data_IF_235081283242
#
_entry.id   IF_235081283242
#
_cell.length_a   1.000
_cell.length_b   1.000
_cell.length_c   1.000
_cell.angle_alpha   90.00
_cell.angle_beta   90.00
_cell.angle_gamma   90.00
#
_symmetry.space_group_name_H-M   'P 1'
#
loop_
_entity.id
_entity.type
_entity.pdbx_description
1 polymer ?
#
# COMPACT_ATOMS: atom_id res chain seq x y z
N UNK A 1 20.81 -25.76 0.91
CA UNK A 1 19.96 -24.77 0.50
C UNK A 1 20.08 -24.53 -0.83
N UNK A 2 19.23 -24.40 -1.85
CA UNK A 2 19.41 -23.18 -2.92
C UNK A 2 19.38 -21.99 -2.97
N UNK A 3 19.78 -21.58 -3.93
CA UNK A 3 20.63 -20.15 -3.57
C UNK A 3 18.60 -19.14 -3.73
N UNK A 4 18.49 -18.60 -2.61
CA UNK A 4 17.11 -17.98 -2.72
C UNK A 4 16.86 -16.88 -3.77
N UNK A 5 15.72 -17.09 -4.77
CA UNK A 5 15.34 -16.16 -5.92
C UNK A 5 13.89 -15.94 -5.57
N UNK A 6 13.98 -14.25 -5.89
CA UNK A 6 12.74 -13.92 -5.28
C UNK A 6 12.10 -12.91 -6.97
N UNK A 7 10.99 -13.35 -7.20
CA UNK A 7 9.89 -12.65 -8.66
C UNK A 7 9.03 -11.51 -7.42
N UNK A 8 9.05 -10.58 -8.03
CA UNK A 8 8.98 -8.88 -7.36
C UNK A 8 7.61 -8.75 -8.62
N UNK A 9 6.94 -8.69 -8.67
CA UNK A 9 6.00 -7.40 -9.37
C UNK A 9 5.79 -6.32 -8.85
N UNK A 10 5.73 -5.12 -9.74
CA UNK A 10 5.32 -3.76 -9.08
C UNK A 10 6.18 -2.96 -8.14
N UNK A 11 7.74 -3.48 -8.39
CA UNK A 11 8.57 -2.95 -7.90
C UNK A 11 8.83 -1.39 -7.91
N UNK A 12 8.59 -0.89 -8.51
CA UNK A 12 8.73 0.35 -8.98
C UNK A 12 7.71 1.03 -8.49
N UNK A 13 6.52 0.32 -7.57
CA UNK A 13 5.60 1.16 -6.77
C UNK A 13 6.24 2.08 -5.29
N UNK A 14 5.50 3.03 -4.41
CA UNK A 14 5.73 3.23 -3.74
C UNK A 14 6.11 1.79 -2.08
N UNK A 15 5.30 1.05 -2.15
CA UNK A 15 5.92 -0.20 -1.35
C UNK A 15 7.14 -0.65 -1.94
N UNK A 16 6.43 -0.99 -3.12
CA UNK A 16 7.55 -1.68 -3.71
C UNK A 16 9.30 -1.61 -3.61
N UNK A 17 9.35 -0.34 -4.28
CA UNK A 17 10.90 0.53 -3.70
C UNK A 17 11.22 0.38 -2.23
N UNK A 18 10.47 0.54 -1.77
CA UNK A 18 10.80 -0.18 -0.15
C UNK A 18 10.83 -1.12 0.32
N UNK A 19 10.57 -2.01 0.01
CA UNK A 19 10.50 -3.75 -0.03
C UNK A 19 12.08 -3.71 -0.85
N UNK A 20 12.04 -3.33 -1.89
CA UNK A 20 13.32 -3.76 -2.65
C UNK A 20 14.56 -3.41 -2.41
N UNK A 21 14.59 -1.82 -1.67
CA UNK A 21 15.45 -1.37 -0.74
C UNK A 21 16.42 -2.38 -0.32
N UNK A 22 15.56 -3.40 0.41
CA UNK A 22 15.86 -4.85 1.82
C UNK A 22 16.73 -5.85 0.89
N UNK A 23 15.49 -5.90 -0.49
CA UNK A 23 16.29 -6.90 -0.82
C UNK A 23 17.67 -7.26 -2.14
N UNK A 24 17.66 -5.97 -2.56
CA UNK A 24 19.00 -5.46 -2.71
C UNK A 24 20.70 -6.02 -2.13
N UNK A 25 20.28 -5.30 -0.81
CA UNK A 25 21.45 -5.74 0.23
C UNK A 25 21.21 -6.77 0.30
N UNK A 26 20.62 -8.06 0.17
CA UNK A 26 20.62 -9.56 0.44
C UNK A 26 21.11 -10.43 -1.01
N UNK A 27 21.89 -11.37 -0.21
CA UNK A 27 22.38 -12.32 -1.41
C UNK A 27 21.49 -12.91 -1.63
N UNK A 28 20.67 -12.95 -3.19
CA UNK A 28 19.51 -13.69 -3.80
C UNK A 28 19.63 -13.10 -5.30
N UNK A 29 19.12 -14.08 -5.82
CA UNK A 29 18.12 -13.43 -7.05
C UNK A 29 17.16 -12.56 -7.03
N UNK A 30 17.31 -11.76 -7.90
CA UNK A 30 15.90 -11.21 -8.34
C UNK A 30 15.45 -10.80 -10.10
N UNK A 31 14.22 -11.08 -10.11
CA UNK A 31 12.74 -11.02 -11.42
C UNK A 31 12.49 -9.79 -10.56
N UNK A 32 12.54 -8.39 -10.99
CA UNK A 32 11.45 -7.70 -10.82
C UNK A 32 10.63 -7.26 -12.15
N UNK A 33 9.52 -7.83 -12.04
CA UNK A 33 8.55 -7.82 -13.34
C UNK A 33 8.40 -5.90 -12.88
N UNK A 34 7.77 -5.52 -14.33
CA UNK A 34 7.72 -4.21 -14.28
C UNK A 34 7.27 -4.19 -15.28
N UNK A 35 5.89 -2.73 -15.76
CA UNK A 35 5.56 -2.11 -17.04
C UNK A 35 6.62 -1.52 -18.10
N UNK A 36 6.71 -1.55 -18.94
CA UNK A 36 7.88 -1.24 -20.06
C UNK A 36 8.65 0.40 -19.96
N UNK A 37 6.84 1.04 -19.51
CA UNK A 37 7.27 2.36 -19.23
C UNK A 37 7.98 2.55 -18.16
N UNK A 38 8.02 1.51 -16.81
CA UNK A 38 8.63 2.01 -15.98
C UNK A 38 10.26 1.50 -15.70
N UNK A 39 10.54 0.29 -16.42
CA UNK A 39 11.55 -0.29 -16.09
C UNK A 39 13.09 0.55 -16.67
N UNK A 40 13.05 1.74 -17.30
CA UNK A 40 14.03 2.28 -17.74
C UNK A 40 14.82 3.21 -16.42
N UNK A 41 13.19 3.55 -15.57
CA UNK A 41 13.95 4.15 -14.35
C UNK A 41 13.89 3.16 -13.28
N UNK A 42 13.63 2.02 -13.25
CA UNK A 42 13.76 0.71 -12.19
C UNK A 42 15.06 0.23 -12.32
N UNK A 43 15.84 0.44 -13.59
CA UNK A 43 17.22 -0.10 -14.02
C UNK A 43 18.01 0.76 -13.60
N UNK A 44 17.82 2.10 -13.78
CA UNK A 44 18.51 3.19 -13.36
C UNK A 44 18.73 3.35 -11.62
N UNK A 45 17.73 2.70 -11.08
CA UNK A 45 17.48 2.95 -9.55
C UNK A 45 18.28 1.80 -9.19
N UNK A 46 18.21 0.61 -9.84
CA UNK A 46 18.82 -0.48 -8.95
C UNK A 46 20.47 -0.38 -9.71
N UNK A 47 21.05 0.14 -10.75
CA UNK A 47 22.66 0.43 -10.83
C UNK A 47 23.08 1.33 -9.79
N UNK A 48 22.25 2.40 -9.45
CA UNK A 48 22.61 3.16 -8.94
C UNK A 48 22.66 2.62 -7.27
N UNK A 49 22.20 1.69 -6.91
CA UNK A 49 21.77 1.03 -5.51
C UNK A 49 22.81 -0.51 -5.14
N UNK A 50 23.26 -1.09 -6.53
CA UNK A 50 24.30 -1.94 -6.35
C UNK A 50 25.23 -1.82 -7.35
N UNK A 51 26.61 -1.00 -6.74
CA UNK A 51 27.91 -0.42 -7.71
C UNK A 51 28.51 -2.35 -8.09
N UNK A 52 28.21 -3.09 -7.48
CA UNK A 52 28.66 -4.55 -7.42
C UNK A 52 28.40 -5.02 -8.38
N UNK A 53 29.35 -5.17 -9.37
CA UNK A 53 28.99 -5.83 -10.99
C UNK A 53 28.48 -7.40 -10.76
N UNK A 54 29.17 -8.03 -9.58
CA UNK A 54 28.81 -9.45 -9.09
C UNK A 54 27.32 -9.72 -8.68
N UNK A 55 27.31 -8.65 -8.09
CA UNK A 55 25.44 -8.49 -7.31
C UNK A 55 24.69 -8.07 -8.64
N UNK A 56 24.78 -7.11 -9.06
CA UNK A 56 23.89 -6.67 -9.68
C UNK A 56 23.50 -7.43 -11.67
N UNK A 57 24.52 -8.44 -11.54
CA UNK A 57 24.16 -9.74 -12.55
C UNK A 57 23.36 -10.25 -12.40
N UNK A 58 22.89 -10.36 -10.63
CA UNK A 58 21.97 -11.41 -9.89
C UNK A 58 20.30 -10.47 -10.22
N UNK A 59 20.62 -9.55 -10.51
CA UNK A 59 18.94 -8.85 -10.89
C UNK A 59 18.60 -8.32 -12.04
N UNK A 60 18.05 -9.15 -12.30
CA UNK A 60 16.45 -8.83 -13.97
C UNK A 60 15.52 -7.91 -13.48
N UNK A 61 15.82 -6.84 -14.23
CA UNK A 61 14.56 -5.67 -14.54
C UNK A 61 14.24 -6.51 -15.72
N UNK A 62 12.48 -6.47 -15.85
CA UNK A 62 11.92 -7.45 -17.15
C UNK A 62 10.70 -6.46 -17.36
N UNK A 63 10.63 -6.24 -18.71
CA UNK A 63 9.35 -5.86 -18.63
C UNK A 63 8.45 -6.58 -19.12
N UNK A 64 7.03 -6.54 -18.22
CA UNK A 64 5.77 -7.40 -18.35
C UNK A 64 4.88 -6.86 -18.04
N UNK A 65 3.70 -7.47 -18.82
CA UNK A 65 2.25 -6.75 -17.99
C UNK A 65 1.10 -8.13 -17.12
N UNK A 66 0.78 -7.95 -15.81
CA UNK A 66 0.27 -8.52 -15.56
C UNK A 66 -0.91 -9.02 -15.85
N UNK A 67 -1.99 -8.17 -16.90
CA UNK A 67 -2.78 -8.37 -17.40
C UNK A 67 -2.98 -9.61 -18.57
N UNK A 68 -1.50 -9.95 -18.88
CA UNK A 68 -1.15 -11.08 -19.95
C UNK A 68 -0.96 -11.87 -19.52
N UNK A 69 -1.20 -13.75 -19.63
CA UNK A 69 -0.82 -14.65 -19.67
C UNK A 69 0.83 -14.61 -19.10
N UNK A 70 1.13 -15.30 -18.10
CA UNK A 70 2.74 -15.85 -17.57
C UNK A 70 3.26 -13.77 -17.66
N UNK A 71 2.28 -13.10 -17.84
CA UNK A 71 2.51 -11.58 -17.77
C UNK A 71 3.49 -11.08 -19.25
N UNK A 72 3.26 -12.00 -19.70
CA UNK A 72 3.70 -11.60 -21.63
C UNK A 72 4.73 -12.09 -21.29
N UNK A 73 5.56 -12.36 -20.24
CA UNK A 73 6.80 -13.17 -20.62
C UNK A 73 7.57 -14.04 -21.89
N UNK A 74 8.65 -14.17 -22.48
CA UNK A 74 9.47 -14.70 -23.32
C UNK A 74 9.37 -16.28 -22.69
N UNK A 75 9.29 -17.63 -23.25
CA UNK A 75 9.54 -18.37 -22.95
C UNK A 75 10.64 -18.75 -22.35
N UNK A 76 11.95 -18.65 -22.93
CA UNK A 76 13.05 -19.10 -22.00
C UNK A 76 13.33 -18.56 -20.72
N UNK A 77 12.73 -17.15 -20.42
CA UNK A 77 12.76 -16.63 -19.23
C UNK A 77 11.44 -17.02 -18.45
N UNK A 78 10.66 -17.42 -18.96
CA UNK A 78 9.89 -18.30 -17.91
C UNK A 78 9.93 -19.28 -17.79
N UNK A 79 10.56 -20.26 -18.34
CA UNK A 79 11.55 -21.57 -17.84
C UNK A 79 12.61 -21.44 -16.97
N UNK A 80 13.29 -19.80 -16.81
CA UNK A 80 14.25 -19.77 -15.95
C UNK A 80 13.47 -19.16 -14.72
N UNK A 81 12.61 -18.56 -14.51
CA UNK A 81 12.00 -18.00 -13.49
C UNK A 81 11.10 -19.37 -12.96
N UNK A 82 10.24 -20.63 -13.68
CA UNK A 82 9.65 -21.52 -13.32
C UNK A 82 11.01 -22.83 -12.26
N UNK A 83 12.00 -22.63 -12.63
CA UNK A 83 12.90 -23.37 -12.15
C UNK A 83 13.82 -22.84 -11.37
N UNK A 84 14.04 -21.57 -10.89
CA UNK A 84 14.62 -20.80 -10.06
C UNK A 84 14.57 -20.07 -8.93
N UNK A 85 12.99 -19.49 -8.93
CA UNK A 85 12.11 -18.45 -8.37
C UNK A 85 11.32 -19.74 -7.09
N UNK A 86 12.08 -18.97 -5.70
CA UNK A 86 11.79 -19.91 -4.63
C UNK A 86 11.09 -18.93 -3.69
N UNK A 87 10.87 -17.34 -3.53
CA UNK A 87 9.83 -16.87 -3.16
C UNK A 87 8.86 -15.43 -3.96
N UNK A 88 8.10 -15.20 -4.14
CA UNK A 88 6.97 -13.88 -4.72
C UNK A 88 6.53 -13.21 -3.93
N UNK A 89 6.66 -11.87 -4.08
CA UNK A 89 6.07 -10.54 -3.85
C UNK A 89 5.10 -10.23 -5.56
N UNK A 90 3.94 -10.25 -4.67
CA UNK A 90 2.90 -9.69 -6.05
C UNK A 90 1.90 -8.35 -5.26
N UNK A 91 2.56 -7.31 -5.87
CA UNK A 91 2.40 -5.92 -5.47
C UNK A 91 1.63 -5.19 -6.68
N UNK A 92 2.14 -5.63 -7.80
CA UNK A 92 1.31 -5.38 -8.92
C UNK A 92 0.05 -5.15 -8.64
N UNK A 93 -0.63 -3.95 -8.51
CA UNK A 93 -1.74 -3.57 -8.76
C UNK A 93 -2.34 -1.82 -8.65
N UNK A 94 -3.59 -1.47 -9.39
CA UNK A 94 -3.82 -0.52 -9.64
C UNK A 94 -4.83 0.35 -8.30
N UNK A 95 -3.94 1.39 -8.08
CA UNK A 95 -4.71 2.51 -7.11
C UNK A 95 -5.34 3.46 -7.66
N UNK A 96 -6.39 3.65 -8.03
CA UNK A 96 -7.28 4.43 -8.03
C UNK A 96 -8.88 4.52 -8.13
N UNK A 97 -9.18 6.03 -6.70
CA UNK A 97 -10.46 5.54 -6.14
C UNK A 97 -11.59 5.90 -7.08
N UNK A 98 -10.76 6.20 -8.58
CA UNK A 98 -11.93 7.35 -9.74
C UNK A 98 -11.49 5.96 -10.62
N UNK A 99 -11.25 4.77 -10.59
CA UNK A 99 -10.64 3.89 -11.74
C UNK A 99 -12.09 3.28 -12.13
N UNK A 100 -12.08 3.66 -13.87
CA UNK A 100 -13.20 2.56 -14.49
C UNK A 100 -13.41 0.88 -13.77
N UNK A 101 -14.44 0.45 -13.74
CA UNK A 101 -14.90 -1.20 -13.34
C UNK A 101 -13.71 -1.96 -14.06
N UNK A 102 -13.95 -1.78 -15.12
CA UNK A 102 -13.73 -2.93 -16.19
C UNK A 102 -12.21 -2.86 -16.46
N UNK A 103 -11.33 -1.34 -16.31
CA UNK A 103 -9.65 -1.19 -15.99
C UNK A 103 -9.29 -2.01 -14.70
N UNK A 104 -9.98 -1.54 -13.41
CA UNK A 104 -9.74 -2.37 -12.38
C UNK A 104 -9.93 -4.18 -12.23
N UNK A 105 -10.90 -4.14 -12.94
CA UNK A 105 -11.11 -5.97 -12.95
C UNK A 105 -10.03 -6.34 -13.76
N UNK A 106 -9.61 -5.62 -15.31
CA UNK A 106 -8.31 -6.58 -16.25
C UNK A 106 -7.15 -6.52 -14.98
N UNK A 107 -6.86 -5.45 -14.56
CA UNK A 107 -5.36 -5.30 -14.01
C UNK A 107 -5.55 -6.51 -12.50
N UNK A 108 -6.29 -5.66 -11.04
CA UNK A 108 -6.38 -6.45 -9.85
C UNK A 108 -6.97 -7.79 -9.96
N UNK A 109 -7.82 -8.44 -10.43
CA UNK A 109 -8.69 -9.59 -11.04
C UNK A 109 -7.65 -9.95 -11.60
N UNK A 110 -7.68 -10.02 -12.68
CA UNK A 110 -7.57 -11.06 -13.93
C UNK A 110 -5.95 -11.11 -13.40
N UNK A 111 -5.37 -9.75 -13.84
CA UNK A 111 -3.77 -9.57 -13.49
C UNK A 111 -3.18 -10.69 -12.52
N UNK A 112 -4.21 -10.69 -11.21
CA UNK A 112 -3.69 -11.68 -9.82
C UNK A 112 -3.95 -13.13 -10.34
N UNK A 113 -5.18 -13.30 -10.88
CA UNK A 113 -5.33 -14.70 -11.53
C UNK A 113 -4.14 -15.07 -12.59
N UNK A 114 -3.53 -14.37 -13.40
CA UNK A 114 -2.22 -14.65 -14.24
C UNK A 114 -1.05 -14.60 -13.80
N UNK A 115 -0.88 -14.14 -12.26
CA UNK A 115 0.58 -14.07 -11.64
C UNK A 115 -0.05 -15.51 -10.43
N UNK A 116 -0.76 -15.49 -10.21
CA UNK A 116 -1.28 -16.99 -9.53
C UNK A 116 -1.46 -18.43 -10.54
N UNK A 117 -1.67 -18.27 -11.47
CA UNK A 117 -1.46 -19.17 -12.39
C UNK A 117 0.02 -19.51 -12.95
N UNK A 118 0.93 -18.62 -13.34
CA UNK A 118 2.15 -18.90 -13.43
C UNK A 118 3.10 -19.29 -11.92
N UNK A 119 2.86 -18.88 -11.04
CA UNK A 119 3.40 -19.27 -9.59
C UNK A 119 2.91 -20.72 -9.43
N UNK A 120 2.12 -21.04 -9.89
CA UNK A 120 1.58 -22.36 -9.53
C UNK A 120 2.38 -23.48 -10.16
N UNK A 121 2.64 -22.78 -11.34
CA UNK A 121 3.79 -23.99 -12.15
C UNK A 121 5.49 -23.62 -11.71
N UNK A 122 5.64 -23.22 -10.70
CA UNK A 122 7.02 -23.11 -10.43
C UNK A 122 7.41 -24.49 -9.47
N UNK A 123 8.68 -24.89 -9.49
CA UNK A 123 9.62 -26.29 -9.11
C UNK A 123 9.58 -26.54 -7.73
N UNK A 124 10.43 -24.85 -7.23
CA UNK A 124 11.00 -25.13 -5.55
C UNK A 124 9.99 -23.83 -5.26
N UNK A 125 9.11 -23.56 -5.15
CA UNK A 125 8.51 -22.63 -4.70
C UNK A 125 7.68 -22.64 -2.98
N UNK A 126 8.59 -22.38 -2.61
CA UNK A 126 7.98 -22.11 -0.88
C UNK A 126 7.39 -20.78 -0.72
N UNK A 127 7.09 -19.65 -0.94
CA UNK A 127 6.28 -18.64 -0.64
C UNK A 127 5.90 -17.42 -1.31
N UNK A 128 4.78 -17.04 -1.11
CA UNK A 128 3.93 -15.98 -1.86
C UNK A 128 3.74 -14.81 -0.66
N UNK A 129 4.11 -13.96 -1.11
CA UNK A 129 3.63 -12.47 0.20
C UNK A 129 2.79 -11.67 -1.05
N UNK A 130 1.50 -12.15 -1.21
CA UNK A 130 0.12 -11.36 -1.61
C UNK A 130 -0.48 -9.73 -0.62
N UNK A 131 -0.16 -8.74 -1.54
CA UNK A 131 -0.33 -7.42 -1.42
C UNK A 131 -2.30 -7.20 -1.13
N UNK A 132 -2.89 -7.21 -0.33
CA UNK A 132 -4.19 -6.78 -0.43
C UNK A 132 -4.30 -5.63 0.09
N UNK A 133 -5.06 -4.73 1.15
CA UNK A 133 -5.52 -3.96 1.85
C UNK A 133 -6.64 -3.77 2.83
N UNK A 134 -6.74 -3.24 3.86
CA UNK A 134 -7.67 -3.03 4.62
C UNK A 134 -9.36 -2.11 3.90
N UNK A 135 -9.26 -1.52 3.22
CA UNK A 135 -10.10 -1.28 2.36
C UNK A 135 -10.85 -2.29 1.61
N UNK A 136 -10.56 -3.95 1.34
CA UNK A 136 -11.80 -5.07 1.11
C UNK A 136 -13.05 -4.73 2.41
N UNK A 137 -12.89 -4.23 3.80
CA UNK A 137 -13.43 -4.00 4.34
C UNK A 137 -15.36 -3.01 4.18
N UNK A 138 -14.84 -2.60 2.70
CA UNK A 138 -15.72 -1.60 2.30
C UNK A 138 -16.37 -0.32 3.08
N UNK A 139 -17.31 -0.91 3.38
CA UNK A 139 -18.81 0.23 3.98
C UNK A 139 -19.28 -1.13 5.11
N UNK A 140 -18.08 -1.83 5.80
CA UNK A 140 -18.38 -2.86 6.94
C UNK A 140 -18.21 -1.24 8.37
N UNK A 141 -19.11 -1.82 9.85
CA UNK A 141 -19.12 -1.13 10.63
C UNK A 141 -18.79 -2.50 11.86
N UNK A 142 -17.80 -1.49 12.41
CA UNK A 142 -16.79 -2.34 13.54
C UNK A 142 -15.54 -3.03 13.51
N UNK A 143 -15.35 -4.14 14.48
CA UNK A 143 -13.93 -4.86 14.11
C UNK A 143 -13.70 -5.83 13.40
N UNK A 144 -12.77 -5.49 12.03
CA UNK A 144 -12.30 -6.44 10.75
C UNK A 144 -11.36 -6.64 11.21
N UNK A 145 -11.25 -8.01 11.56
CA UNK A 145 -9.96 -8.99 12.33
C UNK A 145 -9.42 -9.42 10.51
N UNK A 146 -7.85 -9.70 11.14
CA UNK A 146 -7.27 -10.43 9.83
C UNK A 146 -8.14 -11.84 9.80
N UNK A 147 -9.14 -12.29 10.46
CA UNK A 147 -10.00 -13.45 9.97
C UNK A 147 -11.19 -13.33 9.34
N UNK A 148 -11.38 -12.19 9.41
CA UNK A 148 -12.81 -11.32 8.66
C UNK A 148 -12.00 -11.38 7.02
N UNK A 149 -13.29 -11.88 6.28
CA UNK A 149 -13.21 -11.61 4.77
C UNK A 149 -14.58 -11.11 4.11
N UNK A 150 -15.44 -12.01 3.94
CA UNK A 150 -17.19 -11.68 3.55
C UNK A 150 -18.11 -11.74 4.58
N UNK A 151 -18.13 -10.62 4.93
CA UNK A 151 -19.31 -9.75 5.50
C UNK A 151 -20.38 -9.41 4.75
N UNK A 152 -20.29 -9.59 3.70
CA UNK A 152 -21.65 -8.52 2.67
C UNK A 152 -21.61 -7.47 2.81
N UNK A 153 -20.43 -7.03 2.91
CA UNK A 153 -19.90 -5.69 2.94
C UNK A 153 -20.51 -4.86 1.46
N UNK A 154 -20.65 -3.74 1.02
CA UNK A 154 -21.01 -2.89 0.08
C UNK A 154 -19.41 -2.21 -0.52
N UNK A 155 -19.14 -1.88 -1.34
CA UNK A 155 -17.65 -0.97 -1.83
C UNK A 155 -18.24 0.49 -2.03
N UNK A 156 -17.50 1.22 -1.72
CA UNK A 156 -17.76 2.63 -2.03
C UNK A 156 -17.07 3.24 -3.71
N UNK A 157 -16.34 2.10 -4.07
CA UNK A 157 -15.32 1.97 -5.38
C UNK A 157 -15.07 1.08 -5.89
N UNK A 158 -15.12 1.08 -7.17
CA UNK A 158 -14.20 -0.19 -7.98
C UNK A 158 -12.62 -0.42 -6.93
N UNK A 159 -11.77 0.33 -6.32
CA UNK A 159 -10.63 -0.31 -6.14
C UNK A 159 -11.18 -1.60 -4.91
N UNK A 160 -11.95 -1.26 -4.12
CA UNK A 160 -12.16 -1.67 -3.56
C UNK A 160 -13.01 -3.11 -3.32
N UNK A 161 -13.87 -3.13 -4.52
CA UNK A 161 -14.39 -4.36 -4.70
C UNK A 161 -13.71 -4.92 -5.70
N UNK A 162 -12.49 -4.64 -6.79
CA UNK A 162 -11.66 -5.53 -7.19
C UNK A 162 -10.15 -5.79 -6.19
N UNK A 163 -9.70 -5.01 -5.11
CA UNK A 163 -9.02 -5.64 -4.56
C UNK A 163 -9.80 -7.10 -3.40
N UNK A 164 -10.66 -7.04 -3.06
CA UNK A 164 -12.01 -7.41 -2.77
C UNK A 164 -11.92 -9.05 -3.72
N UNK A 165 -11.93 -9.09 -4.68
CA UNK A 165 -12.98 -9.53 -5.79
C UNK A 165 -10.65 -10.57 -5.86
N UNK A 166 -9.93 -9.99 -6.21
CA UNK A 166 -8.62 -10.53 -6.01
C UNK A 166 -8.12 -11.21 -5.10
N UNK A 167 -8.47 -10.34 -3.86
CA UNK A 167 -7.84 -11.43 -2.78
C UNK A 167 -8.94 -12.85 -2.64
N UNK A 168 -10.47 -12.61 -2.75
CA UNK A 168 -11.11 -14.06 -3.11
C UNK A 168 -10.19 -15.12 -3.82
N UNK A 169 -9.57 -14.68 -5.33
CA UNK A 169 -8.99 -15.35 -5.78
C UNK A 169 -7.45 -15.98 -5.09
N UNK A 170 -6.78 -15.71 -4.13
CA UNK A 170 -5.76 -15.81 -3.87
C UNK A 170 -6.27 -16.65 -3.01
N UNK A 171 -6.86 -16.32 -1.73
CA UNK A 171 -7.66 -17.52 -1.20
C UNK A 171 -8.22 -18.73 -1.65
N UNK A 172 -8.65 -18.63 -2.59
CA UNK A 172 -9.34 -20.24 -3.44
C UNK A 172 -7.88 -20.89 -3.52
N UNK A 173 -6.53 -20.24 -3.64
CA UNK A 173 -5.19 -21.02 -3.99
C UNK A 173 -4.60 -21.64 -3.01
N UNK A 174 -5.20 -21.32 -1.91
CA UNK A 174 -4.57 -21.55 -0.34
C UNK A 174 -4.19 -22.74 0.00
N UNK A 175 -4.65 -23.73 -0.67
CA UNK A 175 -4.29 -25.38 -0.98
C UNK A 175 -3.09 -25.32 -1.48
N UNK A 176 -3.10 -24.85 -3.14
CA UNK A 176 -2.09 -25.32 -3.90
C UNK A 176 -0.89 -24.75 -3.82
N UNK A 177 -0.83 -23.57 -3.73
CA UNK A 177 0.35 -22.22 -3.64
C UNK A 177 0.49 -21.84 -1.80
N UNK A 178 1.52 -21.67 -1.65
CA UNK A 178 1.98 -20.97 -0.27
C UNK A 178 2.22 -19.87 0.20
N UNK A 179 1.21 -19.09 0.22
CA UNK A 179 0.60 -17.91 -0.07
C UNK A 179 0.05 -17.42 1.32
N UNK A 180 0.85 -16.02 1.51
CA UNK A 180 -0.17 -15.29 2.67
C UNK A 180 -0.64 -14.08 2.29
N UNK A 181 -0.88 -13.50 2.88
CA UNK A 181 -1.49 -12.32 2.25
C UNK A 181 -1.43 -11.45 3.57
N UNK A 182 -1.20 -9.88 2.91
CA UNK A 182 -0.85 -8.85 3.69
C UNK A 182 -1.36 -7.60 3.32
N UNK A 183 -2.38 -7.15 4.69
CA UNK A 183 -3.01 -5.89 4.65
C UNK A 183 -2.63 -4.42 5.17
N UNK A 184 -2.10 -3.98 4.14
CA UNK A 184 -1.85 -2.83 4.92
C UNK A 184 -2.94 -1.82 5.47
N UNK A 185 -2.80 -1.52 5.94
CA UNK A 185 -3.51 0.02 6.66
C UNK A 185 -3.27 1.62 5.60
N UNK A 186 -3.70 2.44 5.99
CA UNK A 186 -3.07 3.35 4.94
C UNK A 186 -1.84 4.09 5.41
N UNK A 187 -1.25 3.58 4.09
CA UNK A 187 0.10 3.63 4.31
C UNK A 187 0.36 5.73 3.98
N UNK A 188 1.62 5.83 4.80
CA UNK A 188 1.95 7.29 4.78
C UNK A 188 3.66 7.35 4.15
N UNK A 189 3.91 8.28 4.64
CA UNK A 189 5.38 8.44 4.27
C UNK A 189 6.44 7.75 5.26
N UNK A 190 7.72 7.58 4.85
CA UNK A 190 8.85 6.58 5.45
C UNK A 190 9.27 7.42 6.81
N UNK A 191 8.74 6.84 8.25
CA UNK A 191 9.43 7.16 9.65
C UNK A 191 10.14 8.32 9.75
N UNK A 192 11.54 7.74 9.00
CA UNK A 192 12.52 8.76 9.07
C UNK A 192 12.66 9.81 8.47
N UNK A 193 12.43 10.25 7.03
CA UNK A 193 12.66 11.11 6.10
C UNK A 193 11.17 11.58 6.25
N UNK A 194 10.11 11.05 5.83
CA UNK A 194 8.69 11.80 5.23
C UNK A 194 8.40 10.92 4.04
N UNK A 195 9.41 10.77 3.15
CA UNK A 195 9.39 10.39 1.85
C UNK A 195 7.71 9.92 1.37
N UNK A 196 7.60 10.91 0.59
CA UNK A 196 6.12 10.11 -0.08
C UNK A 196 5.92 10.04 -1.57
N UNK A 197 5.19 9.63 -2.12
CA UNK A 197 5.21 9.84 -3.72
C UNK A 197 4.14 10.38 -4.19
N UNK A 198 2.95 10.33 -3.31
CA UNK A 198 1.59 11.02 -3.81
C UNK A 198 1.08 11.49 -2.36
N UNK A 199 0.36 12.48 -2.42
CA UNK A 199 -0.33 13.18 -1.30
C UNK A 199 -2.01 12.55 -1.62
N UNK A 200 -2.50 11.94 -0.77
CA UNK A 200 -3.21 11.08 -0.45
C UNK A 200 -3.89 10.81 1.25
N UNK A 201 -4.81 10.18 1.44
CA UNK A 201 -5.19 9.53 2.75
C UNK A 201 -5.33 10.80 3.66
N UNK A 202 -4.35 10.58 4.78
CA UNK A 202 -4.52 11.96 6.01
C UNK A 202 -3.09 12.93 5.60
N UNK A 203 -2.96 13.12 4.36
CA UNK A 203 -1.88 14.13 4.06
C UNK A 203 -2.92 15.08 3.17
N UNK A 204 -4.66 14.84 3.17
CA UNK A 204 -5.21 15.82 2.90
C UNK A 204 -5.46 16.71 4.28
N UNK A 205 -5.55 16.21 5.41
CA UNK A 205 -5.42 17.50 6.94
C UNK A 205 -4.80 18.27 6.66
N UNK A 206 -3.42 17.81 6.34
CA UNK A 206 -2.49 18.37 6.25
C UNK A 206 -2.43 19.62 4.96
N UNK A 207 -3.14 19.44 3.85
CA UNK A 207 -3.17 20.47 2.84
C UNK A 207 -4.50 21.66 3.71
N UNK A 208 -5.52 20.97 4.01
CA UNK A 208 -6.31 21.95 5.06
C UNK A 208 -5.95 22.80 5.68
N UNK A 209 -4.87 22.22 6.74
CA UNK A 209 -4.18 23.09 7.70
C UNK A 209 -3.46 23.90 7.19
N UNK A 210 -2.36 23.48 6.23
CA UNK A 210 -2.00 24.58 5.24
C UNK A 210 -2.34 25.69 4.83
N UNK A 211 -3.62 25.12 4.20
CA UNK A 211 -4.44 26.70 3.39
C UNK A 211 -5.18 27.28 4.84
N UNK A 212 -5.02 27.06 5.67
CA UNK A 212 -5.73 28.01 6.82
C UNK A 212 -7.09 27.84 7.05
N UNK A 213 -7.29 26.66 6.79
CA UNK A 213 -8.89 25.47 7.30
C UNK A 213 -8.47 24.86 8.45
N UNK A 214 -8.22 25.30 9.41
CA UNK A 214 -7.96 24.41 10.51
C UNK A 214 -8.52 24.81 11.85
N UNK A 215 -9.01 26.27 11.25
CA UNK A 215 -10.28 26.46 12.41
C UNK A 215 -11.69 25.76 12.56
N UNK A 216 -11.96 24.68 11.14
CA UNK A 216 -13.13 24.40 11.39
C UNK A 216 -12.55 23.12 10.71
N UNK A 217 -12.92 22.23 11.44
CA UNK A 217 -12.28 20.63 11.20
C UNK A 217 -13.46 19.49 11.47
N UNK A 218 -13.30 18.49 11.01
CA UNK A 218 -14.29 17.19 10.77
C UNK A 218 -14.67 16.59 12.16
N UNK A 219 -15.08 16.71 12.70
CA UNK A 219 -15.84 15.94 13.63
C UNK A 219 -15.90 14.19 13.48
N UNK A 220 -14.70 13.83 13.34
CA UNK A 220 -14.41 12.44 12.73
C UNK A 220 -13.74 11.35 14.36
N UNK A 221 -14.90 10.67 14.83
CA UNK A 221 -14.33 10.17 15.62
C UNK A 221 -13.97 8.47 15.14
N UNK A 222 -13.86 8.63 13.76
CA UNK A 222 -13.30 7.36 13.23
C UNK A 222 -11.77 6.93 13.60
N UNK A 223 -10.84 6.38 13.41
CA UNK A 223 -9.58 5.65 13.67
C UNK A 223 -9.10 6.03 12.72
N UNK A 224 -7.92 6.51 12.38
CA UNK A 224 -6.63 7.33 11.94
C UNK A 224 -6.06 5.93 11.88
N UNK A 225 -6.14 5.08 10.67
CA UNK A 225 -5.29 3.76 10.74
C UNK A 225 -4.24 3.90 9.82
N UNK A 226 -3.07 4.17 10.40
CA UNK A 226 -2.07 5.43 9.25
C UNK A 226 -0.74 4.00 9.66
N UNK A 227 0.02 3.53 8.41
CA UNK A 227 1.21 3.13 8.74
C UNK A 227 2.38 3.59 7.52
N UNK A 228 3.42 4.09 8.61
CA UNK A 228 4.64 4.10 7.46
C UNK A 228 5.21 3.68 6.55
N UNK A 229 5.59 3.60 6.02
CA UNK A 229 6.25 2.26 4.97
C UNK A 229 7.04 1.43 5.16
N UNK A 230 7.69 2.73 5.52
CA UNK A 230 9.41 1.55 6.28
C UNK A 230 8.43 0.64 6.99
N UNK A 231 8.22 0.92 7.85
CA UNK A 231 7.32 -0.53 9.07
C UNK A 231 6.80 -1.41 7.87
N UNK A 232 5.98 -1.43 6.77
CA UNK A 232 5.38 -2.33 6.15
C UNK A 232 6.03 -2.83 5.19
N UNK A 233 7.16 -1.98 4.84
CA UNK A 233 7.93 -3.09 4.13
C UNK A 233 8.84 -4.13 4.86
N UNK A 234 9.28 -3.73 6.07
CA UNK A 234 10.08 -4.11 6.65
C UNK A 234 9.60 -5.57 7.55
N UNK A 235 7.86 -5.42 7.92
CA UNK A 235 7.41 -6.58 7.73
C UNK A 235 6.81 -6.96 6.46
N UNK A 236 6.93 -7.18 5.22
CA UNK A 236 6.28 -7.41 4.19
C UNK A 236 7.83 -8.80 4.49
N UNK A 237 8.96 -8.32 4.29
CA UNK A 237 10.22 -8.29 4.04
C UNK A 237 10.63 -10.16 5.68
N UNK A 238 10.53 -9.62 6.58
CA UNK A 238 10.46 -10.36 7.65
C UNK A 238 9.17 -11.44 7.59
N UNK A 239 8.16 -10.97 7.04
CA UNK A 239 6.74 -12.51 6.71
C UNK A 239 7.63 -12.95 5.74
N UNK A 240 7.97 -12.98 4.67
CA UNK A 240 8.27 -13.66 3.23
C UNK A 240 9.58 -14.54 4.06
N UNK A 241 10.91 -13.70 4.44
CA UNK A 241 11.60 -14.82 4.99
C UNK A 241 11.92 -15.74 5.86
N UNK A 242 11.10 -15.00 7.15
CA UNK A 242 11.33 -15.92 8.24
C UNK A 242 9.86 -16.46 8.92
N UNK A 243 8.90 -15.92 8.99
CA UNK A 243 7.50 -16.15 9.98
C UNK A 243 6.53 -16.30 9.37
N UNK A 244 5.85 -15.61 7.78
CA UNK A 244 4.37 -15.41 7.10
C UNK A 244 4.51 -17.19 6.91
N UNK A 245 2.97 -17.52 7.51
CA UNK A 245 2.54 -18.42 7.59
C UNK A 245 1.54 -18.52 6.63
N UNK A 246 1.50 -19.86 5.47
CA UNK A 246 0.30 -20.33 4.42
C UNK A 246 -0.86 -20.31 4.92
N UNK A 247 -1.65 -19.49 4.35
CA UNK A 247 -3.06 -19.22 4.64
C UNK A 247 -3.71 -18.59 5.59
N UNK A 248 -2.51 -17.65 5.60
CA UNK A 248 -2.72 -16.51 7.25
C UNK A 248 -2.76 -14.96 6.65
N UNK A 249 -3.50 -14.20 6.91
CA UNK A 249 -3.65 -12.52 7.17
C UNK A 249 -2.75 -12.09 8.32
N UNK A 250 -1.85 -11.05 7.60
CA UNK A 250 -1.55 -10.10 8.28
C UNK A 250 -2.12 -8.66 8.24
N UNK A 251 -2.61 -8.41 8.71
CA UNK A 251 -3.18 -6.53 9.20
C UNK A 251 -1.96 -5.84 9.16
N UNK A 252 -1.11 -5.01 8.51
CA UNK A 252 0.33 -3.90 9.01
C UNK A 252 -0.35 -2.38 8.75
N UNK A 253 -0.88 -2.67 10.51
CA UNK A 253 -1.13 -1.07 10.67
C UNK A 253 -0.88 -0.44 12.82
N UNK A 254 -0.95 0.41 12.84
CA UNK A 254 -0.98 0.74 14.01
C UNK A 254 -2.50 -0.22 14.72
N UNK A 255 -1.61 -1.02 15.97
CA UNK A 255 -2.32 -1.66 16.76
C UNK A 255 -3.17 -0.78 17.68
N UNK A 256 -2.90 0.63 17.82
CA UNK A 256 -3.62 1.36 18.63
C UNK A 256 -3.81 3.00 18.22
N UNK A 257 -4.57 2.96 17.27
CA UNK A 257 -4.45 4.11 16.26
C UNK A 257 -5.65 5.00 17.21
N UNK A 258 -5.35 6.25 16.93
CA UNK A 258 -5.51 8.07 17.50
C UNK A 258 -6.92 7.83 16.51
N UNK A 259 -7.75 8.70 16.82
CA UNK A 259 -8.79 8.81 16.05
C UNK A 259 -8.69 10.44 14.65
N UNK A 260 -9.14 10.02 13.86
CA UNK A 260 -8.75 11.20 13.29
C UNK A 260 -8.94 12.72 13.71
N UNK A 261 -9.89 12.75 14.70
CA UNK A 261 -9.56 14.44 15.49
C UNK A 261 -8.55 14.43 15.91
N UNK A 262 -7.79 13.49 16.76
CA UNK A 262 -6.91 13.89 17.80
C UNK A 262 -5.65 13.85 16.85
N UNK A 263 -5.47 13.22 15.64
CA UNK A 263 -4.11 13.06 14.11
C UNK A 263 -4.63 14.39 13.98
N UNK A 264 -5.89 15.00 13.75
CA UNK A 264 -5.68 16.64 13.12
C UNK A 264 -5.36 17.81 14.40
N UNK A 265 -5.76 17.27 15.36
CA UNK A 265 -5.12 17.96 16.93
C UNK A 265 -3.59 18.17 16.39
N UNK A 266 -3.24 16.66 16.80
CA UNK A 266 -1.99 16.43 16.95
C UNK A 266 -1.04 17.73 15.90
N UNK A 267 -1.09 17.22 14.43
CA UNK A 267 -0.98 18.00 13.03
C UNK A 267 -0.67 19.50 13.19
N UNK A 268 -2.06 19.68 13.98
CA UNK A 268 -1.72 21.29 14.25
C UNK A 268 -1.17 21.67 15.38
N UNK A 269 -1.29 21.01 16.33
CA UNK A 269 -0.37 21.83 17.65
C UNK A 269 1.38 21.50 17.24
N UNK A 270 1.79 20.41 16.46
CA UNK A 270 3.04 20.37 16.13
C UNK A 270 3.34 21.17 14.87
N UNK A 271 2.68 21.63 13.79
CA UNK A 271 2.81 22.85 12.94
C UNK A 271 2.83 23.97 13.33
N UNK A 272 2.72 24.54 14.40
CA UNK A 272 2.24 25.72 15.42
C UNK A 272 0.90 26.66 14.19
N UNK A 273 0.11 25.81 13.88
CA UNK A 273 -1.29 26.66 13.01
C UNK A 273 -2.36 26.90 14.21
N UNK A 274 -2.17 26.87 15.31
CA UNK A 274 -3.11 26.90 16.41
C UNK A 274 -3.99 25.57 16.65
N UNK A 275 -5.61 25.63 17.68
CA UNK A 275 -6.47 24.95 17.67
C UNK A 275 -7.68 24.99 16.44
N UNK A 276 -8.54 23.99 16.60
CA UNK A 276 -9.69 23.87 15.67
C UNK A 276 -10.75 24.31 16.78
N UNK A 277 -11.50 25.55 16.55
CA UNK A 277 -12.53 26.53 17.26
C UNK A 277 -13.99 25.81 17.12
N UNK A 278 -13.85 24.76 15.80
CA UNK A 278 -15.49 24.32 15.63
C UNK A 278 -15.20 22.91 14.94
N UNK A 279 -15.61 21.84 15.14
CA UNK A 279 -16.01 20.37 14.63
C UNK A 279 -17.01 20.29 13.89
N UNK A 280 -17.10 20.08 12.71
CA UNK A 280 -18.13 19.60 12.34
C UNK A 280 -19.12 18.28 11.89
N UNK A 281 -19.76 17.95 11.74
CA UNK A 281 -19.96 15.92 11.50
C UNK A 281 -19.79 16.02 9.76
N UNK A 282 -19.16 15.20 9.59
CA UNK A 282 -18.83 14.35 7.89
C UNK A 282 -20.20 14.66 7.38
N UNK A 283 -21.48 14.04 7.85
CA UNK A 283 -22.44 13.94 7.27
C UNK A 283 -22.87 15.29 6.69
N UNK A 284 -22.67 16.39 7.40
CA UNK A 284 -23.11 17.91 7.70
C UNK A 284 -21.83 18.58 6.16
N UNK A 285 -20.74 18.44 5.93
CA UNK A 285 -19.94 18.72 5.38
C UNK A 285 -20.04 17.67 3.95
N UNK A 286 -20.90 16.68 3.79
CA UNK A 286 -20.84 15.59 2.65
C UNK A 286 -21.81 16.73 1.43
N UNK A 287 -22.45 16.93 1.53
CA UNK A 287 -23.70 17.85 0.40
C UNK A 287 -22.33 19.10 -0.20
N UNK A 288 -21.93 20.24 1.02
CA UNK A 288 -20.82 21.13 0.14
C UNK A 288 -19.81 20.22 -0.24
N UNK A 289 -19.12 19.41 0.21
CA UNK A 289 -18.01 18.56 -0.74
C UNK A 289 -17.97 18.09 -1.93
N UNK A 290 -19.36 17.56 -2.59
CA UNK A 290 -19.94 17.69 -3.87
C UNK A 290 -19.54 18.33 -4.72
N UNK A 291 -19.14 19.91 -4.45
CA UNK A 291 -19.21 21.02 -5.30
C UNK A 291 -18.03 21.49 -5.16
N UNK A 292 -17.47 21.03 -6.76
CA UNK A 292 -16.01 20.91 -7.18
C UNK A 292 -15.52 22.36 -6.95
N UNK A 293 -15.82 23.37 -6.38
CA UNK A 293 -15.15 24.84 -5.97
C UNK A 293 -14.77 24.37 -4.30
N UNK A 294 -15.40 23.96 -4.27
CA UNK A 294 -15.23 23.54 -2.45
C UNK A 294 -14.39 22.42 -1.96
N UNK A 295 -14.33 21.31 -3.40
CA UNK A 295 -13.39 20.03 -3.29
C UNK A 295 -11.90 21.40 -3.42
N UNK A 296 -11.86 21.91 -4.24
CA UNK A 296 -10.79 23.01 -5.06
C UNK A 296 -10.21 24.10 -3.49
N UNK A 297 -11.14 24.37 -3.06
CA UNK A 297 -11.12 25.65 -1.86
C UNK A 297 -10.73 24.65 -1.08
N UNK A 298 -10.97 23.64 -0.70
CA UNK A 298 -10.24 22.54 0.50
C UNK A 298 -8.85 21.46 0.10
N UNK A 299 -8.81 21.68 -1.23
CA UNK A 299 -7.78 20.79 -2.26
C UNK A 299 -7.71 18.81 -1.56
N UNK A 300 -9.10 18.50 -1.37
CA UNK A 300 -9.79 17.33 -0.60
C UNK A 300 -10.60 16.85 -1.48
N UNK A 301 -10.47 15.91 -2.41
CA UNK A 301 -11.42 15.53 -3.69
C UNK A 301 -12.83 14.73 -2.88
N UNK A 302 -14.00 14.94 -3.33
CA UNK A 302 -15.07 13.96 -2.90
C UNK A 302 -14.46 12.70 -2.28
N UNK A 303 -14.29 12.24 -3.19
CA UNK A 303 -13.77 10.20 -3.33
C UNK A 303 -13.10 9.89 -1.83
N UNK A 304 -11.92 10.83 -1.52
CA UNK A 304 -11.26 10.81 -0.31
C UNK A 304 -11.80 11.42 0.81
N UNK A 305 -12.76 12.47 0.89
CA UNK A 305 -13.89 12.89 2.05
C UNK A 305 -14.89 11.72 2.27
N UNK A 306 -14.87 10.99 1.38
CA UNK A 306 -16.08 9.53 1.81
C UNK A 306 -15.42 8.66 2.99
N UNK A 307 -14.11 9.07 3.36
CA UNK A 307 -13.25 8.09 4.03
C UNK A 307 -13.12 8.52 5.67
N UNK A 308 -13.30 9.72 5.88
CA UNK A 308 -13.94 10.64 6.86
C UNK A 308 -14.75 10.13 7.88
N UNK A 309 -15.46 9.36 7.11
CA UNK A 309 -16.35 8.55 8.42
C UNK A 309 -16.30 7.51 8.55
N UNK A 310 -15.15 6.81 8.22
CA UNK A 310 -15.02 5.22 8.17
C UNK A 310 -15.13 4.32 9.98
N UNK A 311 -16.02 3.66 10.19
CA UNK A 311 -16.09 3.09 11.43
C UNK A 311 -15.89 1.75 11.47
N UNK A 312 -15.10 1.42 11.28
CA UNK A 312 -14.32 0.38 11.18
C UNK A 312 -12.82 0.64 11.84
N UNK A 313 -12.64 -0.49 12.38
CA UNK A 313 -11.54 -0.81 13.37
C UNK A 313 -10.95 -2.14 12.93
N UNK A 314 -9.65 -1.95 12.59
CA UNK A 314 -8.60 -3.09 11.94
C UNK A 314 -8.10 -3.86 13.28
N UNK A 315 -8.26 -5.11 12.92
CA UNK A 315 -7.55 -5.78 14.31
C UNK A 315 -5.72 -6.72 13.53
N UNK A 316 -4.97 -6.39 14.82
CA UNK A 316 -3.83 -6.91 14.03
C UNK A 316 -2.94 -7.92 14.62
N UNK A 317 -3.27 -8.57 15.53
CA UNK A 317 -3.03 -9.67 16.58
C UNK A 317 -2.05 -11.07 15.53
N UNK A 318 -2.52 -11.09 14.23
CA UNK A 318 -1.27 -12.04 13.59
C UNK A 318 -0.15 -11.12 13.33
N UNK A 319 -0.64 -10.14 12.64
CA UNK A 319 0.98 -9.20 12.45
C UNK A 319 1.84 -9.28 13.72
N UNK A 320 1.60 -8.49 14.37
CA UNK A 320 1.96 -8.35 16.04
C UNK A 320 2.60 -9.47 16.43
N UNK A 321 1.74 -10.65 16.74
CA UNK A 321 2.53 -11.61 17.63
C UNK A 321 3.54 -12.42 16.13
N UNK A 322 3.54 -12.21 15.33
CA UNK A 322 4.38 -12.33 13.91
C UNK A 322 5.71 -11.60 14.25
N UNK A 323 5.53 -10.22 14.16
CA UNK A 323 6.32 -9.03 14.03
C UNK A 323 7.17 -8.63 15.08
N UNK A 324 6.67 -8.51 16.03
CA UNK A 324 6.92 -8.05 17.82
C UNK A 324 8.11 -8.74 18.30
N UNK A 325 8.20 -10.38 18.25
CA UNK A 325 9.29 -11.14 18.35
C UNK A 325 10.74 -10.94 17.63
N UNK A 326 10.31 -10.38 16.39
CA UNK A 326 11.55 -9.73 15.33
C UNK A 326 11.54 -8.14 15.95
N UNK A 327 11.50 -7.74 16.39
CA UNK A 327 11.97 -6.03 17.35
C UNK A 327 10.79 -5.15 15.87
N UNK A 328 10.05 -5.94 15.23
CA UNK A 328 9.07 -5.02 14.28
C UNK A 328 7.64 -4.95 14.59
N UNK A 329 7.55 -3.35 14.99
CA UNK A 329 6.64 -2.52 15.63
C UNK A 329 6.01 -1.62 14.66
N UNK A 330 4.62 -1.32 15.02
CA UNK A 330 4.17 0.08 13.83
C UNK A 330 4.89 1.17 15.02
N UNK A 331 5.44 2.11 14.49
CA UNK A 331 5.76 3.28 15.27
C UNK A 331 4.56 3.98 15.68
N UNK A 332 4.12 4.71 16.80
CA UNK A 332 3.15 5.51 16.56
C UNK A 332 3.61 6.75 15.95
N UNK A 333 2.66 7.66 15.67
CA UNK A 333 2.26 8.66 14.72
C UNK A 333 3.17 10.12 15.59
N UNK A 334 2.82 9.86 16.73
CA UNK A 334 3.50 10.97 17.30
C UNK A 334 4.66 11.10 17.22
N UNK A 335 5.90 9.79 16.93
CA UNK A 335 7.33 9.59 16.75
C UNK A 335 7.70 10.50 15.28
N UNK A 336 6.98 10.20 14.58
CA UNK A 336 6.88 10.65 12.67
C UNK A 336 6.33 11.71 12.28
N UNK A 337 5.14 12.50 12.84
CA UNK A 337 4.37 13.46 12.13
C UNK A 337 5.44 14.55 12.21
N UNK A 338 6.05 15.05 12.85
CA UNK A 338 7.12 16.21 12.44
C UNK A 338 8.13 16.17 11.19
N UNK A 339 8.34 14.79 11.11
CA UNK A 339 8.69 14.24 9.76
C UNK A 339 7.82 14.36 8.65
N UNK A 340 7.10 13.59 8.69
CA UNK A 340 6.12 13.89 8.03
C UNK A 340 5.19 15.49 7.38
N UNK A 341 4.90 16.26 8.56
CA UNK A 341 4.92 17.70 8.28
C UNK A 341 6.10 18.08 7.27
N UNK A 342 7.02 18.54 8.03
CA UNK A 342 8.22 18.74 7.54
C UNK A 342 8.45 18.63 5.77
N UNK A 343 8.25 17.10 5.57
CA UNK A 343 8.58 16.36 4.27
C UNK A 343 7.23 17.03 2.91
N UNK A 344 6.18 16.94 3.69
CA UNK A 344 5.27 17.57 2.90
C UNK A 344 5.23 18.89 2.60
N UNK A 345 5.92 20.23 3.91
CA UNK A 345 5.57 21.39 3.72
C UNK A 345 6.69 21.96 2.54
N UNK A 346 7.82 20.93 2.41
CA UNK A 346 9.29 21.04 1.96
C UNK A 346 8.73 20.99 0.47
N UNK A 347 7.98 19.51 -0.06
CA UNK A 347 7.36 19.18 -1.50
C UNK A 347 6.42 19.26 -1.26
N UNK A 348 5.29 20.24 -0.80
CA UNK A 348 4.15 20.70 -1.15
C UNK A 348 3.85 21.51 -2.39
N UNK A 349 4.50 22.06 -3.33
CA UNK A 349 4.90 22.48 -4.64
C UNK A 349 4.98 21.13 -5.68
N UNK A 350 6.11 20.30 -5.34
CA UNK A 350 5.81 19.38 -6.02
C UNK A 350 4.85 18.45 -7.17
N UNK A 351 5.37 18.73 -8.32
CA UNK A 351 4.34 18.47 -9.15
C UNK A 351 4.47 16.57 -9.27
N UNK A 352 5.70 16.23 -8.98
CA UNK A 352 6.08 14.80 -8.40
C UNK A 352 4.87 13.81 -7.50
N UNK A 353 4.83 14.28 -6.14
CA UNK A 353 3.73 13.77 -5.55
C UNK A 353 2.19 14.70 -5.40
N UNK A 354 1.76 15.94 -6.31
CA UNK A 354 0.61 16.04 -7.03
C UNK A 354 -0.44 15.05 -7.71
N UNK A 355 0.42 14.86 -8.27
CA UNK A 355 0.19 13.75 -9.46
C UNK A 355 -1.63 13.30 -9.47
N UNK A 356 -2.05 12.95 -7.65
CA UNK A 356 -3.18 12.63 -7.52
C UNK A 356 -4.40 13.92 -7.24
N UNK A 357 -4.23 14.75 -7.89
CA UNK A 357 -4.79 16.39 -8.04
C UNK A 357 -5.32 16.75 -8.91
N UNK A 358 -5.57 16.28 -10.18
CA UNK A 358 -5.61 16.53 -11.27
C UNK A 358 -7.00 16.78 -11.61
N UNK A 359 -7.81 16.26 -10.82
CA UNK A 359 -9.13 16.70 -10.41
C UNK A 359 -9.49 18.28 -10.11
N UNK A 360 -8.56 18.36 -8.84
CA UNK A 360 -8.66 19.55 -8.33
C UNK A 360 -7.51 21.03 -8.78
N UNK A 361 -6.66 20.79 -10.13
CA UNK A 361 -6.25 22.21 -10.99
C UNK A 361 -7.86 22.93 -11.28
#
# INVERSE_FOLDING_TARGET
>A
MGDKAVLMTGPAGFIGKNILAHYLQQDCDLYLVETAKACPRLEAHVDASVPDPARRSRIKVVAGDIKLPYMGLNAPLRDEIKQRVTHAIHLAALYDLAIPRNIAMQVNVEGTRHVMEFIATFKNFQRLAYASTVAISGAYTGLYTEKDFDKGQAFKNFYEETKFLAEKEVRGAWKDIPVFIFRPTIIVGHSMTGAIEKIDGPYYSLVMIRRGLNRIGPNAGAKCHIAPVDYVASGVSALLDQCGKTGTVYCLGDPSPMTYNDFFDLVCARWGKGKVLLRVPPALMSPMMRIPLMQKACGVPFEAFQYADLRVEYGTENATAALVPLGISCPPVTSYVDVMIQYFDQHYNDPAIRRGWKSLQ
#
